data_IF_146789233017
#
_entry.id   IF_146789233017
#
_cell.length_a   1.000
_cell.length_b   1.000
_cell.length_c   1.000
_cell.angle_alpha   90.00
_cell.angle_beta   90.00
_cell.angle_gamma   90.00
#
_symmetry.space_group_name_H-M   'P 1'
#
loop_
_entity.id
_entity.type
_entity.pdbx_description
1 polymer ?
#
# COMPACT_ATOMS: atom_id res chain seq x y z
N UNK A 1 -1.34 25.62 27.11
CA UNK A 1 -1.70 24.81 27.05
C UNK A 1 -2.14 24.35 25.68
N UNK A 2 -1.36 24.41 24.84
CA UNK A 2 -1.93 23.98 23.06
C UNK A 2 -2.55 23.31 22.77
N UNK A 3 -3.75 23.24 22.86
CA UNK A 3 -4.44 22.34 21.24
C UNK A 3 -3.56 21.26 20.78
N UNK A 4 -4.29 19.88 21.04
CA UNK A 4 -4.24 19.17 20.38
C UNK A 4 -6.00 18.42 19.92
N UNK A 5 -6.47 18.73 18.43
CA UNK A 5 -7.38 18.30 18.01
C UNK A 5 -7.28 17.07 18.02
N UNK A 6 -8.37 16.11 18.51
CA UNK A 6 -7.57 14.80 18.41
C UNK A 6 -7.63 14.29 17.44
N UNK A 7 -6.69 13.59 16.78
CA UNK A 7 -6.49 13.42 15.30
C UNK A 7 -7.49 11.74 15.09
N UNK A 8 -8.16 11.90 14.64
CA UNK A 8 -9.11 10.38 14.60
C UNK A 8 -7.65 9.37 13.89
N UNK A 9 -8.10 8.63 15.19
CA UNK A 9 -7.02 6.61 14.64
C UNK A 9 -7.43 6.40 13.45
N UNK A 10 -8.21 6.25 13.03
CA UNK A 10 -9.18 5.49 12.17
C UNK A 10 -8.24 6.19 11.04
N UNK A 11 -8.11 7.87 10.56
CA UNK A 11 -7.72 8.25 9.42
C UNK A 11 -6.12 8.17 9.22
N UNK A 12 -5.75 8.27 10.41
CA UNK A 12 -4.04 8.05 10.05
C UNK A 12 -3.66 6.48 9.97
N UNK A 13 -4.85 5.48 10.81
CA UNK A 13 -4.76 3.81 10.01
C UNK A 13 -4.87 4.18 8.77
N UNK A 14 -6.10 4.65 8.01
CA UNK A 14 -6.66 4.72 6.42
C UNK A 14 -5.42 5.30 5.85
N UNK A 15 -4.34 6.29 6.00
CA UNK A 15 -3.39 6.85 5.88
C UNK A 15 -2.43 6.08 5.49
N UNK A 16 -2.24 5.23 6.41
CA UNK A 16 -0.98 4.30 6.47
C UNK A 16 -1.21 2.54 5.65
N UNK A 17 -2.39 2.36 5.68
CA UNK A 17 -2.85 1.43 4.98
C UNK A 17 -3.01 1.37 3.22
N UNK A 18 -3.21 2.40 3.12
CA UNK A 18 -3.16 3.26 1.91
C UNK A 18 -1.66 3.32 1.45
N UNK A 19 -0.90 3.70 2.32
CA UNK A 19 0.37 3.74 1.94
C UNK A 19 1.20 2.35 1.60
N UNK A 20 0.94 1.80 2.75
CA UNK A 20 1.47 0.14 2.14
C UNK A 20 0.58 -0.18 0.97
N UNK A 21 -0.53 -0.14 0.36
CA UNK A 21 -0.88 -0.42 -0.74
C UNK A 21 0.15 0.05 -1.78
N UNK A 22 0.38 1.27 -1.51
CA UNK A 22 1.25 1.86 -2.74
C UNK A 22 2.60 2.04 -2.36
N UNK A 23 3.12 0.95 -1.10
CA UNK A 23 4.63 1.11 -0.35
C UNK A 23 6.20 1.42 -1.90
N UNK A 24 6.11 0.36 -3.11
CA UNK A 24 6.82 1.02 -4.07
C UNK A 24 6.76 2.30 -4.10
N UNK A 25 6.02 3.35 -4.11
CA UNK A 25 6.03 4.83 -4.83
C UNK A 25 6.53 5.00 -4.00
N UNK A 26 5.87 4.88 -2.56
CA UNK A 26 6.64 5.67 -0.84
C UNK A 26 7.87 5.39 -1.06
N UNK A 27 8.35 4.41 -1.34
CA UNK A 27 10.23 3.54 -1.05
C UNK A 27 10.67 4.65 -2.09
N UNK A 28 10.10 4.88 -3.15
CA UNK A 28 10.97 5.49 -4.64
C UNK A 28 11.37 6.77 -4.20
N UNK A 29 9.78 7.14 -3.99
CA UNK A 29 9.77 8.99 -4.35
C UNK A 29 9.73 9.58 -3.14
N UNK A 30 9.73 9.15 -2.00
CA UNK A 30 9.50 9.90 -0.37
C UNK A 30 10.84 8.98 0.43
N UNK A 31 11.42 8.12 0.24
CA UNK A 31 12.48 7.24 0.90
C UNK A 31 11.55 6.95 2.04
N UNK A 32 10.83 6.20 2.31
CA UNK A 32 10.17 5.49 3.11
C UNK A 32 10.16 4.50 3.36
N UNK A 33 10.72 3.47 4.52
CA UNK A 33 10.00 1.91 4.50
C UNK A 33 9.00 2.18 5.08
N UNK A 34 8.02 1.17 4.47
CA UNK A 34 6.88 0.41 4.99
C UNK A 34 6.73 -0.74 5.16
N UNK A 35 6.62 -1.50 6.39
CA UNK A 35 6.73 -2.90 7.13
C UNK A 35 5.39 -3.19 7.48
N UNK A 36 4.32 -4.24 6.94
CA UNK A 36 3.32 -4.73 7.77
C UNK A 36 3.65 -6.25 8.43
N UNK A 37 3.65 -6.38 9.77
CA UNK A 37 3.57 -7.58 10.22
C UNK A 37 2.19 -8.29 10.36
N UNK A 38 1.94 -9.21 9.97
CA UNK A 38 0.58 -10.03 9.86
C UNK A 38 0.06 -10.73 11.49
N UNK A 39 1.70 -11.03 12.16
CA UNK A 39 1.40 -11.59 13.44
C UNK A 39 2.86 -10.82 14.42
N UNK A 40 2.36 -10.04 15.09
CA UNK A 40 4.00 -9.91 16.29
C UNK A 40 3.92 -10.04 17.33
N UNK A 41 2.78 -11.20 17.79
CA UNK A 41 3.10 -11.90 19.12
C UNK A 41 2.39 -13.02 18.99
N UNK A 42 2.32 -14.06 18.13
CA UNK A 42 1.66 -14.74 17.83
C UNK A 42 -0.34 -14.80 18.29
N UNK A 43 -0.86 -13.69 18.53
CA UNK A 43 -2.17 -13.52 19.06
C UNK A 43 -3.40 -13.33 17.49
N UNK A 44 -2.02 -13.08 16.73
CA UNK A 44 -2.62 -12.45 15.61
C UNK A 44 -3.09 -10.96 15.40
N UNK A 45 -2.58 -9.94 16.45
CA UNK A 45 -2.19 -8.88 16.06
C UNK A 45 -1.09 -8.36 15.26
N UNK A 46 -1.98 -7.54 14.14
CA UNK A 46 -1.09 -7.26 13.19
C UNK A 46 -0.44 -5.69 13.34
N UNK A 47 0.44 -5.33 12.54
CA UNK A 47 1.49 -3.90 12.69
C UNK A 47 1.69 -3.36 11.35
N UNK A 48 2.00 -2.15 11.11
CA UNK A 48 2.07 -1.66 10.77
C UNK A 48 2.87 -0.32 10.77
N UNK A 49 4.10 -0.28 9.76
CA UNK A 49 5.56 0.86 10.38
C UNK A 49 6.18 1.62 9.30
N UNK A 50 5.77 2.54 9.39
CA UNK A 50 6.43 3.51 8.18
C UNK A 50 7.29 4.31 8.81
N UNK A 51 8.71 4.21 8.83
CA UNK A 51 10.40 4.95 9.00
C UNK A 51 10.81 5.42 7.61
N UNK A 52 10.87 6.29 7.85
CA UNK A 52 12.62 6.81 6.82
C UNK A 52 13.72 5.78 6.23
N UNK A 53 13.81 5.41 5.29
CA UNK A 53 15.10 4.96 5.12
C UNK A 53 15.97 5.35 5.29
N UNK A 54 16.84 4.39 6.42
CA UNK A 54 18.25 4.35 7.30
C UNK A 54 17.74 4.99 8.38
N UNK A 55 16.52 5.28 9.32
CA UNK A 55 16.29 5.69 10.69
C UNK A 55 15.43 4.45 10.85
N UNK A 56 16.25 4.37 12.42
CA UNK A 56 15.49 3.61 13.27
C UNK A 56 14.14 4.05 14.13
N UNK A 57 13.67 5.24 13.73
CA UNK A 57 12.47 5.61 14.18
C UNK A 57 11.46 5.70 13.40
N UNK A 58 10.10 4.59 13.91
CA UNK A 58 9.15 4.76 13.09
C UNK A 58 8.51 6.32 13.26
N UNK A 59 7.91 6.77 11.95
CA UNK A 59 7.25 8.06 12.62
C UNK A 59 5.67 7.87 12.44
N UNK A 60 5.17 6.49 11.80
CA UNK A 60 3.64 6.11 12.40
C UNK A 60 3.74 4.64 12.44
N UNK A 61 3.50 3.99 13.45
CA UNK A 61 3.05 2.87 14.46
C UNK A 61 1.62 3.13 14.29
N UNK A 62 1.13 1.74 13.50
CA UNK A 62 -0.15 1.58 13.81
C UNK A 62 -0.30 -0.22 13.89
N UNK A 63 -1.11 -0.66 15.80
CA UNK A 63 -1.18 -1.58 15.68
C UNK A 63 -2.73 -2.12 15.73
N UNK A 64 -2.72 -3.16 14.72
CA UNK A 64 -4.42 -4.05 14.46
C UNK A 64 -4.89 -4.96 15.52
N UNK A 65 -6.05 -4.63 16.08
CA UNK A 65 -5.97 -6.15 16.41
C UNK A 65 -7.75 -6.76 16.08
N UNK A 66 -7.87 -7.93 15.83
CA UNK A 66 -8.79 -8.18 15.07
C UNK A 66 -10.26 -8.19 16.09
N UNK A 67 -11.31 -7.88 15.62
CA UNK A 67 -12.94 -7.80 15.90
C UNK A 67 -14.00 -8.90 15.81
N UNK A 68 -14.44 -9.33 16.21
CA UNK A 68 -16.13 -10.37 16.11
C UNK A 68 -17.24 -9.29 16.16
N UNK A 69 -16.87 -8.33 16.51
CA UNK A 69 -18.01 -7.19 16.66
C UNK A 69 -18.37 -6.80 15.27
N UNK A 70 -19.69 -7.28 14.79
CA UNK A 70 -20.20 -6.82 14.02
C UNK A 70 -20.24 -4.89 13.48
N UNK A 71 -20.49 -4.40 14.45
CA UNK A 71 -20.93 -3.17 14.83
C UNK A 71 -19.73 -2.25 14.68
N UNK A 72 -18.93 -3.07 14.85
CA UNK A 72 -17.28 -1.91 14.71
C UNK A 72 -17.13 -1.31 13.49
N UNK A 73 -16.67 -0.07 13.37
CA UNK A 73 -16.09 0.71 12.27
C UNK A 73 -14.29 -0.01 11.87
N UNK A 74 -14.27 -1.19 11.41
CA UNK A 74 -13.49 -1.83 10.71
C UNK A 74 -12.61 -1.26 9.57
N UNK A 75 -11.20 -1.32 9.66
CA UNK A 75 -10.46 -0.26 8.42
C UNK A 75 -10.09 -1.67 7.36
N UNK A 76 -9.96 -2.44 7.83
CA UNK A 76 -10.20 -3.56 6.77
C UNK A 76 -10.10 -5.28 7.06
N UNK A 77 -10.11 -6.05 6.04
CA UNK A 77 -10.47 -7.45 6.09
C UNK A 77 -8.98 -7.96 5.66
N UNK A 78 -8.80 -9.17 6.53
CA UNK A 78 -7.86 -10.11 5.91
C UNK A 78 -7.85 -11.63 7.17
N UNK A 79 -6.87 -12.04 6.48
CA UNK A 79 -6.79 -13.92 7.06
C UNK A 79 -6.03 -13.38 8.25
N UNK A 80 -6.35 -13.95 9.46
CA UNK A 80 -6.11 -14.01 10.56
C UNK A 80 -5.23 -15.03 10.82
N UNK A 81 -3.91 -14.41 11.06
CA UNK A 81 -2.72 -15.74 10.86
C UNK A 81 -2.22 -15.68 12.81
N UNK A 82 -1.82 -17.00 13.34
CA UNK A 82 -1.55 -16.71 14.71
C UNK A 82 -0.42 -18.12 14.97
N UNK A 83 0.47 -17.66 14.67
CA UNK A 83 1.61 -18.66 15.91
C UNK A 83 1.92 -19.46 17.10
N UNK A 84 0.40 -18.77 17.84
CA UNK A 84 -0.12 -19.48 19.11
C UNK A 84 0.65 -19.62 20.31
N UNK A 85 1.98 -18.64 19.56
CA UNK A 85 2.70 -18.18 20.98
C UNK A 85 4.01 -19.20 21.63
N UNK A 86 3.94 -20.26 20.60
CA UNK A 86 4.53 -21.63 20.56
C UNK A 86 5.78 -21.45 19.43
N UNK A 87 7.08 -22.21 20.05
CA UNK A 87 8.29 -21.74 18.73
C UNK A 87 8.20 -23.25 17.91
N UNK A 88 7.53 -23.92 18.46
CA UNK A 88 7.12 -25.70 17.14
C UNK A 88 6.24 -25.95 16.92
N UNK A 89 5.07 -25.13 17.34
CA UNK A 89 3.64 -25.15 16.82
C UNK A 89 3.61 -24.63 15.25
N UNK A 90 2.98 -25.13 14.47
CA UNK A 90 2.53 -24.53 12.83
C UNK A 90 1.53 -22.92 13.14
N UNK A 91 2.19 -21.90 12.02
CA UNK A 91 1.36 -20.76 12.29
C UNK A 91 -0.40 -21.40 11.39
N UNK A 92 -1.39 -20.73 12.23
CA UNK A 92 -2.16 -21.46 11.70
C UNK A 92 -3.05 -19.77 11.36
N UNK A 93 -3.44 -20.45 9.74
CA UNK A 93 -4.77 -19.47 9.45
C UNK A 93 -6.12 -19.56 10.00
N UNK A 94 -6.96 -18.73 10.77
CA UNK A 94 -8.35 -19.00 11.16
C UNK A 94 -9.01 -18.18 10.03
N UNK A 95 -8.86 -18.03 8.80
CA UNK A 95 -9.49 -17.54 8.11
C UNK A 95 -9.62 -15.63 8.10
N UNK A 96 -10.51 -15.01 7.35
CA UNK A 96 -10.92 -14.05 7.33
C UNK A 96 -11.49 -13.70 8.50
N UNK A 97 -11.21 -12.14 9.31
CA UNK A 97 -11.54 -11.35 10.69
C UNK A 97 -11.39 -9.99 9.80
N UNK A 98 -11.84 -8.85 10.31
CA UNK A 98 -12.01 -7.75 10.56
C UNK A 98 -10.79 -6.97 11.86
N UNK A 99 -10.45 -5.67 11.08
CA UNK A 99 -9.26 -5.60 11.72
C UNK A 99 -9.95 -3.85 12.06
N UNK A 100 -9.21 -3.12 13.10
CA UNK A 100 -9.32 -2.05 14.16
C UNK A 100 -8.30 -1.69 14.57
N UNK A 101 -7.83 -0.48 14.59
CA UNK A 101 -7.05 0.18 15.02
C UNK A 101 -6.96 0.00 16.63
N UNK A 102 -5.81 -0.34 16.77
CA UNK A 102 -6.03 -0.73 18.53
C UNK A 102 -5.49 0.48 19.35
N UNK A 103 -3.31 0.77 18.50
CA UNK A 103 -3.14 1.57 19.41
C UNK A 103 -2.07 2.15 17.93
N UNK A 104 -1.75 3.77 18.08
CA UNK A 104 -1.16 4.34 17.10
C UNK A 104 -0.55 5.24 17.54
N UNK A 105 1.04 5.33 17.33
CA UNK A 105 2.03 6.14 17.97
C UNK A 105 2.76 6.86 16.42
N UNK A 106 2.45 8.22 16.69
CA UNK A 106 3.14 9.30 15.65
C UNK A 106 4.51 10.35 16.36
N UNK A 107 5.47 10.39 15.20
CA UNK A 107 6.59 10.54 15.46
C UNK A 107 7.14 11.83 14.35
N UNK A 108 5.96 11.98 13.80
CA UNK A 108 5.90 13.42 12.89
C UNK A 108 4.47 13.94 13.40
N UNK A 109 4.78 15.46 12.71
CA UNK A 109 3.92 16.62 13.03
C UNK A 109 2.33 16.27 12.38
N UNK A 110 1.48 15.81 12.70
CA UNK A 110 0.20 15.11 11.65
C UNK A 110 -0.16 16.11 10.54
N UNK A 111 0.06 17.82 11.54
CA UNK A 111 -0.51 18.82 10.18
C UNK A 111 0.68 19.20 9.41
N UNK A 112 1.55 18.37 9.56
CA UNK A 112 3.35 19.13 8.55
C UNK A 112 3.22 18.90 7.13
N UNK A 113 3.71 19.92 6.54
CA UNK A 113 3.83 19.72 5.33
C UNK A 113 3.97 18.18 4.53
N UNK A 114 4.79 17.69 5.10
CA UNK A 114 5.21 15.96 4.82
C UNK A 114 4.02 15.61 4.72
N UNK A 115 3.30 15.24 5.67
CA UNK A 115 2.06 14.63 5.83
C UNK A 115 1.16 15.11 4.89
N UNK A 116 0.66 16.57 4.56
CA UNK A 116 -0.09 16.73 3.74
C UNK A 116 0.38 16.57 2.03
N UNK A 117 1.97 16.34 1.84
CA UNK A 117 2.47 16.10 0.54
C UNK A 117 1.56 14.57 0.57
N UNK A 118 1.99 13.68 1.57
CA UNK A 118 1.48 12.18 1.28
C UNK A 118 0.39 12.10 1.50
N UNK A 119 -0.58 12.74 2.05
CA UNK A 119 -2.35 12.94 1.59
C UNK A 119 -2.49 13.51 -0.07
N UNK A 120 -1.94 14.16 -0.57
CA UNK A 120 -1.51 14.48 -1.92
C UNK A 120 -1.31 13.20 -2.73
N UNK A 121 -0.39 12.96 -2.50
CA UNK A 121 0.51 11.53 -3.57
C UNK A 121 -1.33 10.58 -2.82
N UNK A 122 -1.58 10.18 -2.06
CA UNK A 122 -2.51 9.56 -1.99
C UNK A 122 -3.55 9.73 -2.86
N UNK A 123 -3.85 10.71 -2.50
CA UNK A 123 -5.49 11.39 -3.58
C UNK A 123 -4.92 11.28 -4.94
N UNK A 124 -4.10 11.39 -6.04
CA UNK A 124 -3.07 11.01 -7.07
C UNK A 124 -3.35 9.39 -7.19
N UNK A 125 -2.82 8.59 -6.22
CA UNK A 125 -2.48 7.58 -6.46
C UNK A 125 -3.51 6.62 -6.63
N UNK A 126 -4.77 6.74 -5.76
CA UNK A 126 -6.04 5.99 -5.62
C UNK A 126 -6.81 6.72 -6.61
N UNK A 127 -6.25 7.56 -7.76
CA UNK A 127 -7.64 7.94 -8.69
C UNK A 127 -7.31 6.51 -9.76
N UNK A 128 -8.49 6.36 -10.21
CA UNK A 128 -8.82 5.45 -11.43
C UNK A 128 -8.60 6.07 -12.68
N UNK A 129 -8.13 5.44 -13.58
CA UNK A 129 -7.79 5.80 -14.66
C UNK A 129 -8.64 4.95 -16.08
N UNK A 130 -9.57 5.21 -16.76
CA UNK A 130 -9.97 4.34 -17.77
C UNK A 130 -9.48 4.31 -18.59
N UNK A 131 -8.64 4.99 -19.39
CA UNK A 131 -7.87 4.66 -20.59
C UNK A 131 -6.47 5.78 -20.79
N UNK A 132 -5.60 5.98 -21.98
CA UNK A 132 -4.45 6.14 -21.49
C UNK A 132 -4.57 7.36 -21.84
N UNK A 133 -5.05 8.44 -22.74
CA UNK A 133 -5.13 10.13 -22.35
C UNK A 133 -5.55 10.20 -21.09
N UNK A 134 -6.77 9.95 -20.49
CA UNK A 134 -6.48 10.03 -18.89
C UNK A 134 -5.42 9.86 -18.04
N UNK A 135 -4.29 8.89 -18.29
CA UNK A 135 -3.18 9.03 -17.52
C UNK A 135 -2.18 9.99 -17.95
N UNK A 136 -2.67 10.41 -19.28
CA UNK A 136 -1.44 11.58 -19.72
C UNK A 136 -2.25 12.87 -19.12
N UNK A 137 -3.21 13.04 -19.23
CA UNK A 137 -4.06 14.26 -18.93
C UNK A 137 -3.95 14.77 -17.56
N UNK A 138 -3.83 13.54 -16.63
CA UNK A 138 -3.51 13.71 -15.08
C UNK A 138 -1.99 13.54 -14.85
N UNK A 139 -1.06 13.48 -15.87
CA UNK A 139 0.37 13.59 -15.23
C UNK A 139 0.82 12.39 -14.68
N UNK A 140 0.24 11.09 -14.63
CA UNK A 140 0.01 9.76 -14.02
C UNK A 140 1.27 8.95 -14.91
N UNK A 141 2.45 8.60 -14.03
CA UNK A 141 3.24 7.14 -14.61
C UNK A 141 2.55 6.10 -14.13
N UNK A 142 2.68 4.70 -14.89
CA UNK A 142 2.37 3.45 -14.91
C UNK A 142 3.00 2.39 -14.16
N UNK A 143 2.58 2.21 -12.74
CA UNK A 143 3.86 1.08 -12.36
C UNK A 143 2.90 -0.06 -13.04
N UNK A 144 3.77 -0.89 -13.46
CA UNK A 144 3.70 -2.70 -14.04
C UNK A 144 4.37 -3.55 -13.24
N UNK A 145 3.25 -4.73 -12.90
CA UNK A 145 4.18 -5.70 -12.44
C UNK A 145 3.48 -6.23 -13.02
N UNK A 146 4.73 -7.64 -12.75
CA UNK A 146 4.08 -9.25 -13.75
C UNK A 146 2.98 -9.61 -12.31
N UNK A 147 2.00 -10.27 -13.68
CA UNK A 147 0.58 -10.94 -12.64
C UNK A 147 1.51 -12.40 -11.89
N UNK A 148 2.84 -13.31 -12.07
CA UNK A 148 3.10 -14.02 -11.24
C UNK A 148 3.19 -13.40 -9.94
N UNK A 149 2.40 -14.75 -9.04
CA UNK A 149 2.49 -14.53 -7.50
C UNK A 149 4.14 -14.98 -6.85
N UNK A 150 4.71 -15.13 -7.71
CA UNK A 150 5.70 -15.55 -6.22
C UNK A 150 7.19 -15.34 -6.78
N UNK A 151 7.81 -15.28 -8.44
CA UNK A 151 8.79 -15.14 -8.81
C UNK A 151 9.38 -13.84 -9.53
N UNK A 152 7.94 -13.62 -9.84
CA UNK A 152 8.70 -12.38 -11.11
C UNK A 152 7.84 -11.14 -10.67
N UNK A 153 8.29 -10.55 -9.03
CA UNK A 153 7.31 -9.41 -9.37
C UNK A 153 7.84 -7.74 -9.12
N UNK A 154 9.29 -7.94 -10.22
CA UNK A 154 9.94 -6.93 -10.52
C UNK A 154 9.05 -5.86 -11.14
N UNK A 155 9.14 -4.84 -10.53
CA UNK A 155 8.34 -3.03 -11.33
C UNK A 155 8.44 -2.65 -11.97
N UNK A 156 8.13 -2.32 -13.09
CA UNK A 156 8.52 -1.13 -13.88
C UNK A 156 7.65 -0.31 -13.96
N UNK A 157 8.27 0.95 -14.26
CA UNK A 157 7.13 2.40 -14.01
C UNK A 157 7.27 2.96 -15.73
N UNK A 158 6.38 2.55 -16.42
CA UNK A 158 6.26 3.30 -17.93
C UNK A 158 6.04 4.86 -17.48
N UNK A 159 6.87 5.60 -17.92
CA UNK A 159 6.69 7.42 -17.63
C UNK A 159 5.87 7.78 -18.66
N UNK A 160 5.58 9.39 -18.59
CA UNK A 160 4.63 9.78 -19.53
C UNK A 160 4.93 9.70 -20.71
N UNK A 161 6.46 9.77 -21.26
CA UNK A 161 6.69 9.83 -22.51
C UNK A 161 6.55 8.23 -22.77
N UNK A 162 6.58 7.16 -22.40
CA UNK A 162 6.54 5.68 -22.42
C UNK A 162 5.13 5.57 -22.80
N UNK A 163 3.95 6.06 -22.11
CA UNK A 163 3.01 6.12 -22.37
C UNK A 163 2.65 7.04 -23.59
N UNK A 164 2.99 8.11 -24.14
CA UNK A 164 2.62 9.05 -25.20
C UNK A 164 2.83 8.04 -26.32
N UNK A 165 4.23 7.02 -26.32
CA UNK A 165 4.53 6.66 -27.49
C UNK A 165 3.26 5.60 -27.57
N UNK A 166 2.58 4.64 -26.72
CA UNK A 166 1.79 3.81 -27.03
C UNK A 166 0.24 4.52 -27.42
N UNK A 167 -0.15 5.91 -26.93
CA UNK A 167 -0.98 6.30 -27.70
C UNK A 167 -0.65 6.64 -28.84
N UNK A 168 0.49 7.29 -29.54
CA UNK A 168 0.37 7.57 -31.02
C UNK A 168 0.90 5.77 -31.52
N UNK A 169 0.80 4.78 -30.94
CA UNK A 169 0.41 4.05 -31.88
C UNK A 169 -1.01 3.67 -31.83
N UNK A 170 -1.55 4.64 -31.29
CA UNK A 170 -3.23 3.65 -31.28
C UNK A 170 -3.18 2.61 -30.25
N UNK A 171 -2.97 2.55 -29.34
CA UNK A 171 -2.51 1.39 -28.41
C UNK A 171 -3.91 1.57 -27.27
N UNK A 172 -4.94 1.14 -26.87
CA UNK A 172 -5.49 1.23 -25.70
C UNK A 172 -4.98 0.71 -24.45
N UNK A 173 -5.63 1.14 -23.20
CA UNK A 173 -5.03 1.00 -21.96
C UNK A 173 -4.71 -1.37 -22.33
N UNK A 174 -6.34 -1.81 -22.64
CA UNK A 174 -6.20 -3.05 -22.48
C UNK A 174 -5.56 -4.11 -23.37
N UNK A 175 -5.34 -2.95 -24.64
CA UNK A 175 -4.31 -3.96 -25.29
C UNK A 175 -2.71 -3.52 -24.62
N UNK A 176 -2.61 -2.69 -24.29
CA UNK A 176 -1.17 -2.88 -23.17
C UNK A 176 -1.32 -3.46 -22.49
N UNK A 177 -2.10 -3.87 -21.80
CA UNK A 177 -2.16 -4.78 -20.81
C UNK A 177 -1.47 -6.13 -21.19
N UNK A 178 -2.70 -6.36 -22.08
CA UNK A 178 -1.91 -7.75 -22.38
C UNK A 178 -0.59 -8.01 -23.53
N UNK A 179 0.05 -7.47 -24.02
CA UNK A 179 0.82 -7.03 -24.65
C UNK A 179 2.29 -7.09 -23.82
N UNK A 180 1.93 -6.64 -22.72
CA UNK A 180 3.15 -6.44 -21.64
C UNK A 180 3.69 -7.59 -21.32
N UNK A 181 4.76 -8.19 -21.49
CA UNK A 181 5.34 -9.58 -20.75
C UNK A 181 6.78 -9.70 -20.70
N UNK A 182 6.74 -9.90 -18.94
CA UNK A 182 7.87 -9.81 -17.96
C UNK A 182 8.83 -10.54 -18.77
N UNK A 183 9.94 -10.16 -18.71
CA UNK A 183 11.43 -10.14 -19.17
C UNK A 183 12.06 -11.45 -18.34
N UNK A 184 11.93 -11.85 -17.42
CA UNK A 184 12.37 -12.29 -16.40
C UNK A 184 11.64 -14.06 -16.38
N UNK A 185 10.15 -14.07 -16.55
CA UNK A 185 9.58 -15.45 -16.81
C UNK A 185 8.50 -15.52 -17.64
N UNK A 186 8.53 -14.93 -19.03
CA UNK A 186 7.75 -14.29 -20.15
C UNK A 186 5.99 -14.77 -20.46
N UNK A 187 5.98 -14.20 -19.12
CA UNK A 187 4.50 -14.35 -18.56
C UNK A 187 3.61 -12.86 -19.14
N UNK A 188 2.51 -13.03 -19.57
CA UNK A 188 1.27 -11.68 -20.16
C UNK A 188 0.07 -11.33 -19.10
N UNK A 189 0.03 -10.13 -18.89
CA UNK A 189 -1.29 -10.01 -18.54
C UNK A 189 -0.56 -8.90 -17.23
N UNK A 190 -0.16 -8.14 -17.52
CA UNK A 190 0.79 -7.19 -16.31
C UNK A 190 -0.56 -7.08 -15.13
N UNK A 191 -0.48 -6.62 -13.87
CA UNK A 191 -1.19 -5.46 -12.96
C UNK A 191 -0.39 -4.38 -13.25
N UNK A 192 -1.40 -3.59 -13.65
CA UNK A 192 -1.26 -2.14 -13.65
C UNK A 192 -2.06 -0.97 -12.96
N UNK A 193 -0.76 -0.21 -11.77
CA UNK A 193 -1.72 1.16 -10.78
C UNK A 193 -0.77 1.98 -10.82
N UNK A 194 -1.34 2.89 -10.68
CA UNK A 194 -0.84 4.50 -10.58
C UNK A 194 0.26 4.59 -9.52
N UNK A 195 1.53 5.24 -10.40
CA UNK A 195 2.40 5.58 -9.89
C UNK A 195 3.00 7.20 -9.86
#
# INVERSE_FOLDING_TARGET
MDTHTPYNCNDIARIALTMHGHSYFFSLRRHLNINFSRDLNGSGTQGLFIKKQNVDIDLIKVIFDYTDNKNDDFLYEADLIKDQRKDYEPTVNRGKHRFVAKQIELNIDWNGNEIQQWRADIERLTRSHDNLEDWLKNGSEMLVCCASGFFCRLPTILTLNDLKQYVAMGVTLEDLKTRLKCSKCGKRGSKVTVF
#
